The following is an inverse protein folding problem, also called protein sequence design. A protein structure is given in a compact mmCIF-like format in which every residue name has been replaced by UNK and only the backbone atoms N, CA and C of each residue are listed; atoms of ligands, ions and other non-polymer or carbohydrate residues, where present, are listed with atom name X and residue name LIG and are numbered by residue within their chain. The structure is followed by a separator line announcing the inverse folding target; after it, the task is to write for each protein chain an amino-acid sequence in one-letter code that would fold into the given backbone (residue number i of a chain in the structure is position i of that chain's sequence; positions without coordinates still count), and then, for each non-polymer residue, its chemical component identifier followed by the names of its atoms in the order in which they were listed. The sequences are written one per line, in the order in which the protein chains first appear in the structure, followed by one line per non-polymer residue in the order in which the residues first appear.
data_IF_731745619063
#
_entry.id   IF_731745619063
#
_cell.length_a   1.000
_cell.length_b   1.000
_cell.length_c   1.000
_cell.angle_alpha   90.00
_cell.angle_beta   90.00
_cell.angle_gamma   90.00
#
_symmetry.space_group_name_H-M   'P 1'
#
loop_
_entity.id
_entity.type
_entity.pdbx_description
1 polymer ?
#
# COMPACT_ATOMS: atom_id res chain seq x y z
N UNK A 1 -0.98 -25.25 4.79
CA UNK A 1 -1.24 -24.79 6.61
C UNK A 1 -0.96 -23.37 5.94
N UNK A 2 -1.80 -22.66 6.28
CA UNK A 2 -1.26 -21.38 6.57
C UNK A 2 -0.25 -21.21 7.40
N UNK A 3 0.68 -20.38 6.70
CA UNK A 3 1.79 -20.09 7.45
C UNK A 3 1.05 -18.46 8.13
N UNK A 4 1.40 -18.28 9.25
CA UNK A 4 0.91 -17.45 9.86
C UNK A 4 1.71 -16.96 11.00
N UNK A 5 2.25 -15.47 10.82
CA UNK A 5 3.21 -14.93 12.08
C UNK A 5 2.44 -14.06 12.57
N UNK A 6 2.44 -13.56 14.61
CA UNK A 6 2.24 -12.58 15.09
C UNK A 6 3.64 -11.67 15.39
N UNK A 7 3.40 -10.61 15.32
CA UNK A 7 4.66 -9.60 16.00
C UNK A 7 4.06 -9.03 17.03
N UNK A 8 4.90 -8.86 18.39
CA UNK A 8 4.47 -8.76 19.53
C UNK A 8 5.41 -7.85 19.78
N UNK A 9 5.13 -7.09 20.81
CA UNK A 9 6.09 -5.45 20.99
C UNK A 9 5.17 -5.26 22.32
N UNK A 10 6.72 -5.42 23.55
CA UNK A 10 6.51 -5.52 24.82
C UNK A 10 5.74 -3.95 24.98
N UNK A 11 4.87 -4.08 26.38
CA UNK A 11 3.71 -3.25 26.36
C UNK A 11 4.66 -2.07 26.95
N UNK A 12 4.27 -0.39 26.28
CA UNK A 12 4.60 0.57 26.33
C UNK A 12 5.59 1.09 25.01
N UNK A 13 6.39 0.10 24.62
CA UNK A 13 7.58 0.08 23.49
C UNK A 13 6.93 1.07 22.30
N UNK A 14 5.74 0.92 21.80
CA UNK A 14 4.94 1.77 20.76
C UNK A 14 4.93 2.94 21.12
N UNK A 15 4.10 3.11 22.04
CA UNK A 15 3.54 4.56 22.91
C UNK A 15 4.87 5.57 23.33
N UNK A 16 5.78 5.02 23.73
CA UNK A 16 7.14 5.54 23.73
C UNK A 16 7.84 6.53 22.98
N UNK A 17 7.95 5.54 21.28
CA UNK A 17 8.47 5.27 20.28
C UNK A 17 7.42 5.89 19.50
N UNK A 18 6.17 6.32 19.52
CA UNK A 18 5.54 6.45 18.57
C UNK A 18 4.26 7.29 19.32
N UNK A 19 4.72 8.08 20.22
CA UNK A 19 3.64 8.68 21.20
C UNK A 19 2.02 7.69 21.30
N UNK A 20 1.48 6.84 20.41
CA UNK A 20 0.51 5.94 20.54
C UNK A 20 0.81 4.77 20.28
N UNK A 21 0.31 3.76 20.96
CA UNK A 21 0.90 2.14 20.92
C UNK A 21 -0.37 2.12 19.78
N UNK A 22 -1.16 2.62 19.66
CA UNK A 22 -1.73 2.67 18.43
C UNK A 22 -0.99 2.34 16.53
N UNK A 23 -0.09 3.49 16.66
CA UNK A 23 0.90 3.88 15.84
C UNK A 23 1.66 2.20 15.71
N UNK A 24 1.60 1.03 15.76
CA UNK A 24 2.29 -0.41 15.78
C UNK A 24 2.69 -0.80 14.51
N UNK A 25 1.78 -0.46 13.50
CA UNK A 25 2.28 -0.36 12.08
C UNK A 25 3.60 0.45 11.46
N UNK A 26 4.22 0.99 12.16
CA UNK A 26 5.27 1.62 12.26
C UNK A 26 6.77 1.03 12.45
N UNK A 27 6.44 0.36 13.64
CA UNK A 27 7.45 -0.94 13.44
C UNK A 27 7.22 -2.04 12.36
N UNK A 28 6.04 -2.52 12.46
CA UNK A 28 5.32 -3.42 11.63
C UNK A 28 6.17 -3.54 10.37
N UNK A 29 6.27 -2.28 9.31
CA UNK A 29 6.63 -1.89 8.17
C UNK A 29 7.75 -1.73 8.00
N UNK A 30 8.95 -1.69 9.23
CA UNK A 30 10.11 -1.02 9.35
C UNK A 30 10.82 -2.70 9.76
N UNK A 31 10.00 -3.51 10.46
CA UNK A 31 10.49 -5.06 10.61
C UNK A 31 10.93 -5.56 9.63
N UNK A 32 12.09 -6.02 9.36
CA UNK A 32 12.58 -6.47 7.74
C UNK A 32 11.52 -8.09 7.86
N UNK A 33 12.16 -8.61 8.91
CA UNK A 33 11.43 -10.12 9.34
C UNK A 33 10.04 -9.95 8.89
N UNK A 34 9.03 -8.72 9.27
CA UNK A 34 7.91 -9.34 8.53
C UNK A 34 7.69 -8.31 7.29
N UNK A 35 8.44 -7.39 6.85
CA UNK A 35 8.54 -7.28 5.32
C UNK A 35 8.78 -8.35 4.69
N UNK A 36 10.15 -9.58 4.97
CA UNK A 36 10.35 -10.46 4.72
C UNK A 36 9.46 -11.96 5.05
N UNK A 37 8.82 -11.84 5.84
CA UNK A 37 7.72 -13.26 5.96
C UNK A 37 6.57 -12.70 4.82
N UNK A 38 6.16 -11.48 5.01
CA UNK A 38 5.02 -11.63 3.51
C UNK A 38 5.09 -11.72 2.59
N UNK A 39 6.42 -11.14 1.84
CA UNK A 39 7.18 -11.45 0.85
C UNK A 39 7.97 -12.99 0.65
N UNK A 40 8.15 -13.41 1.38
CA UNK A 40 8.78 -14.92 1.92
C UNK A 40 7.95 -16.16 0.78
N UNK A 41 6.52 -15.67 1.02
CA UNK A 41 5.48 -16.34 0.33
C UNK A 41 6.32 -16.64 -1.45
N UNK A 42 6.84 -16.12 -2.10
CA UNK A 42 8.38 -16.20 -2.56
C UNK A 42 9.14 -15.40 -2.77
N UNK A 43 10.32 -15.70 -2.61
CA UNK A 43 12.34 -15.37 -2.45
C UNK A 43 12.00 -13.96 -2.83
N UNK A 44 13.73 -13.06 -2.66
CA UNK A 44 13.82 -11.83 -1.61
C UNK A 44 15.26 -11.34 -2.18
N UNK A 45 15.43 -10.06 -1.68
CA UNK A 45 16.89 -9.62 -1.37
C UNK A 45 16.67 -8.07 -0.48
N UNK A 46 17.24 -7.06 -0.26
CA UNK A 46 16.78 -5.98 0.48
C UNK A 46 17.30 -4.76 0.07
N UNK A 47 16.16 -3.83 0.68
CA UNK A 47 16.72 -2.50 1.80
C UNK A 47 17.20 -0.94 1.16
N UNK A 48 16.38 0.28 1.91
CA UNK A 48 16.75 0.99 2.45
C UNK A 48 16.29 2.86 2.35
N UNK A 49 15.89 3.26 3.71
CA UNK A 49 16.12 5.06 3.96
C UNK A 49 14.44 5.76 3.28
N UNK A 50 14.05 6.77 4.47
CA UNK A 50 13.21 7.07 4.58
C UNK A 50 12.26 8.60 3.88
N UNK A 51 12.78 9.52 4.46
CA UNK A 51 12.03 11.11 4.38
C UNK A 51 12.08 11.65 2.86
N UNK A 52 12.83 11.77 2.43
CA UNK A 52 13.16 12.20 0.86
C UNK A 52 12.33 11.44 -0.04
N UNK A 53 12.62 10.55 0.03
CA UNK A 53 11.96 9.29 -1.03
C UNK A 53 10.87 9.40 -0.51
N UNK A 54 10.24 9.46 -0.12
CA UNK A 54 8.07 9.94 0.25
C UNK A 54 7.96 10.77 -1.00
N UNK A 55 8.41 11.75 -0.98
CA UNK A 55 8.48 12.76 -2.43
C UNK A 55 8.63 11.79 -3.91
N UNK A 56 10.07 11.19 -3.76
CA UNK A 56 10.11 10.57 -5.28
C UNK A 56 9.55 9.42 -5.39
N UNK A 57 8.96 8.40 -4.28
CA UNK A 57 8.20 7.27 -4.85
C UNK A 57 6.37 8.47 -4.54
N UNK A 58 6.09 9.02 -4.20
CA UNK A 58 5.15 9.99 -4.61
C UNK A 58 4.93 10.46 -6.42
N UNK A 59 6.53 10.55 -7.16
CA UNK A 59 6.67 11.09 -7.98
C UNK A 59 6.29 9.90 -9.36
N UNK A 60 6.87 8.83 -9.28
CA UNK A 60 6.56 7.60 -9.59
C UNK A 60 5.17 6.70 -9.59
N UNK A 61 4.39 7.13 -8.72
CA UNK A 61 2.97 6.73 -8.41
C UNK A 61 2.02 7.61 -9.50
N UNK A 62 1.85 7.22 -10.35
CA UNK A 62 0.25 7.77 -10.92
C UNK A 62 -0.63 8.35 -10.08
N UNK A 63 -1.25 9.26 -10.60
CA UNK A 63 -2.81 10.05 -9.99
C UNK A 63 -3.37 9.78 -10.79
N UNK A 64 -4.84 8.98 -10.10
CA UNK A 64 -5.92 8.18 -11.05
C UNK A 64 -7.05 8.04 -10.17
N UNK A 65 -8.18 8.16 -10.88
CA UNK A 65 -9.47 8.21 -9.97
C UNK A 65 -10.42 7.35 -10.60
N UNK A 66 -11.17 6.80 -9.77
CA UNK A 66 -12.59 5.30 -10.27
C UNK A 66 -13.51 5.96 -9.54
N UNK A 67 -14.44 5.60 -10.50
CA UNK A 67 -15.73 6.00 -10.48
C UNK A 67 -16.84 4.42 -10.25
N UNK A 68 -17.72 4.60 -9.51
CA UNK A 68 -18.94 3.58 -9.34
C UNK A 68 -19.57 3.94 -10.63
N UNK A 69 -20.69 3.17 -10.54
CA UNK A 69 -22.11 3.40 -11.31
C UNK A 69 -22.86 4.73 -11.06
N UNK A 70 -22.95 4.86 -10.04
CA UNK A 70 -23.81 6.32 -9.35
C UNK A 70 -22.76 7.72 -9.13
N UNK A 71 -21.67 7.38 -9.05
CA UNK A 71 -20.91 8.82 -9.40
C UNK A 71 -19.73 8.95 -8.18
N UNK A 72 -19.71 7.57 -7.35
CA UNK A 72 -18.70 7.92 -5.79
C UNK A 72 -17.47 7.26 -7.05
N UNK A 73 -16.71 9.20 -6.50
CA UNK A 73 -15.28 8.64 -6.95
C UNK A 73 -14.19 8.14 -5.73
N UNK A 74 -13.19 8.02 -6.22
CA UNK A 74 -12.27 6.98 -5.61
C UNK A 74 -11.13 7.68 -5.81
N UNK A 75 -10.24 8.56 -5.29
CA UNK A 75 -8.91 8.85 -5.84
C UNK A 75 -8.02 7.83 -5.26
N UNK A 76 -6.89 7.76 -6.52
CA UNK A 76 -5.86 6.86 -5.94
C UNK A 76 -4.65 7.01 -6.75
N UNK A 77 -3.52 6.24 -6.10
CA UNK A 77 -2.18 6.20 -6.39
C UNK A 77 -1.78 4.81 -6.87
N UNK A 78 -1.54 4.99 -8.32
CA UNK A 78 -0.96 3.33 -8.93
C UNK A 78 0.78 3.60 -9.31
N UNK A 79 1.45 2.80 -8.70
CA UNK A 79 2.73 2.24 -9.18
C UNK A 79 2.55 0.80 -10.42
N UNK A 80 3.49 1.12 -11.36
CA UNK A 80 3.23 0.46 -12.50
C UNK A 80 4.75 -0.26 -12.20
N UNK A 81 5.04 -1.73 -11.93
CA UNK A 81 6.45 -2.16 -12.50
C UNK A 81 6.91 -2.48 -13.57
N UNK A 82 8.35 -2.65 -13.36
CA UNK A 82 8.93 -2.87 -14.65
C UNK A 82 9.08 -4.38 -14.80
N UNK A 83 8.54 -5.47 -15.76
CA UNK A 83 8.83 -6.59 -16.07
C UNK A 83 8.76 -6.62 -17.19
N UNK A 84 9.12 -8.48 -17.32
CA UNK A 84 8.71 -8.82 -19.09
C UNK A 84 7.61 -8.97 -19.63
N UNK A 85 7.47 -8.64 -21.06
CA UNK A 85 6.18 -9.23 -21.51
C UNK A 85 5.22 -10.57 -21.17
N UNK A 86 4.35 -10.51 -20.49
CA UNK A 86 4.00 -12.12 -20.11
C UNK A 86 4.59 -12.67 -19.01
N UNK A 87 5.28 -11.90 -18.21
CA UNK A 87 5.78 -11.89 -16.67
C UNK A 87 4.13 -11.60 -15.93
N UNK A 88 3.86 -11.96 -15.08
CA UNK A 88 2.97 -12.22 -14.04
C UNK A 88 3.98 -11.98 -12.74
N UNK A 89 3.60 -10.99 -12.37
CA UNK A 89 4.24 -10.09 -11.10
C UNK A 89 2.70 -9.74 -10.23
N UNK A 90 3.13 -9.40 -9.11
CA UNK A 90 1.99 -9.32 -7.73
C UNK A 90 1.33 -7.94 -8.18
N UNK A 91 -0.15 -8.15 -7.60
CA UNK A 91 -0.93 -6.46 -7.40
C UNK A 91 -1.05 -6.72 -5.91
N UNK A 92 -0.93 -5.48 -5.08
CA UNK A 92 -0.97 -5.21 -3.93
C UNK A 92 -1.91 -3.45 -3.50
N UNK A 93 -3.06 -4.33 -2.97
CA UNK A 93 -4.03 -2.98 -2.49
C UNK A 93 -3.43 -2.54 -1.21
N UNK A 94 -3.36 -1.37 -0.93
CA UNK A 94 -2.79 -0.45 0.03
C UNK A 94 -4.06 0.55 0.77
N UNK A 95 -4.48 -0.37 1.48
CA UNK A 95 -5.57 0.52 2.40
C UNK A 95 -5.65 1.15 3.91
N UNK A 96 -5.21 2.45 3.89
CA UNK A 96 -4.50 3.93 4.79
C UNK A 96 -5.45 3.63 5.82
N UNK A 97 -5.24 4.26 6.81
CA UNK A 97 -6.17 4.23 8.16
C UNK A 97 -7.19 5.85 8.31
N UNK A 98 -7.64 6.14 9.74
CA UNK A 98 -7.99 7.30 9.70
C UNK A 98 -7.61 8.59 9.24
N UNK A 99 -6.46 8.26 9.86
CA UNK A 99 -5.76 9.72 9.37
C UNK A 99 -5.30 10.53 7.75
N UNK A 100 -5.41 9.31 6.83
CA UNK A 100 -4.43 9.85 5.73
C UNK A 100 -6.47 10.01 4.56
N UNK A 101 -7.68 9.92 5.82
CA UNK A 101 -8.57 10.25 4.74
C UNK A 101 -8.80 11.49 3.88
N UNK A 102 -9.45 11.59 2.77
CA UNK A 102 -9.28 13.15 2.34
C UNK A 102 -9.56 12.92 0.75
N UNK A 103 -9.55 13.62 -0.40
CA UNK A 103 -9.14 14.03 -1.69
C UNK A 103 -8.47 14.54 -2.16
N UNK A 104 -7.08 15.01 -1.89
CA UNK A 104 -5.99 15.41 -2.20
C UNK A 104 -5.23 14.29 -2.77
N UNK A 105 -5.22 12.89 -2.83
CA UNK A 105 -4.57 12.09 -3.33
C UNK A 105 -3.10 11.80 -3.18
N UNK A 106 -2.79 12.48 -1.71
CA UNK A 106 -1.33 12.39 -1.43
C UNK A 106 -1.34 11.92 0.28
N UNK A 107 -2.12 12.22 1.03
CA UNK A 107 -2.29 12.03 2.11
C UNK A 107 -1.92 10.19 3.13
N UNK A 108 -2.54 9.59 1.90
CA UNK A 108 -2.61 7.94 1.73
C UNK A 108 -1.14 7.13 1.45
N UNK A 109 -0.23 8.03 0.94
CA UNK A 109 0.78 7.39 0.38
C UNK A 109 2.19 8.06 1.22
N UNK A 110 1.98 9.55 1.76
CA UNK A 110 2.77 10.20 2.64
C UNK A 110 3.08 9.98 3.88
N UNK A 111 1.88 10.15 4.61
CA UNK A 111 1.67 10.37 6.28
C UNK A 111 2.41 8.65 6.67
N UNK A 112 1.81 7.65 6.49
CA UNK A 112 1.65 6.54 6.89
C UNK A 112 2.89 5.55 6.16
N UNK A 113 3.40 5.92 5.19
CA UNK A 113 4.37 4.65 4.48
C UNK A 113 4.16 3.86 4.00
N UNK A 114 3.30 3.33 3.92
CA UNK A 114 2.49 1.88 3.97
C UNK A 114 2.51 1.86 2.55
N UNK A 115 1.90 2.47 1.63
CA UNK A 115 2.14 2.08 0.00
C UNK A 115 3.37 2.49 -0.28
N UNK A 116 3.92 3.22 -0.03
CA UNK A 116 5.51 3.41 -0.02
C UNK A 116 6.12 2.37 -0.08
N UNK A 117 6.40 1.39 0.97
CA UNK A 117 7.00 0.40 1.41
C UNK A 117 6.54 -0.45 -0.27
N UNK A 118 5.69 -0.60 -0.43
CA UNK A 118 5.69 -1.91 -2.07
C UNK A 118 6.24 -0.87 -2.87
N UNK A 119 6.17 0.40 -3.55
CA UNK A 119 6.45 0.85 -4.67
C UNK A 119 8.42 1.44 -4.42
N UNK A 120 8.88 0.80 -3.56
CA UNK A 120 10.48 1.04 -3.14
C UNK A 120 11.21 0.90 -3.96
N UNK A 121 11.59 1.02 -4.89
CA UNK A 121 12.98 0.45 -5.61
C UNK A 121 13.70 -0.66 -5.53
N UNK A 122 13.91 -0.90 -4.09
CA UNK A 122 14.76 -1.43 -4.26
C UNK A 122 13.76 -3.38 -3.27
N UNK A 123 12.49 -2.82 -2.51
CA UNK A 123 11.55 -3.75 -3.24
C UNK A 123 11.11 -4.44 -4.69
N UNK A 124 10.94 -3.45 -5.06
CA UNK A 124 10.66 -3.65 -6.62
C UNK A 124 11.88 -4.22 -7.38
N UNK A 125 12.78 -4.18 -7.13
CA UNK A 125 14.19 -4.82 -7.24
C UNK A 125 13.78 -6.23 -7.25
N UNK A 126 13.75 -6.26 -5.66
CA UNK A 126 13.60 -7.81 -5.58
C UNK A 126 11.98 -8.59 -5.54
N UNK A 127 11.02 -7.76 -6.06
CA UNK A 127 9.61 -8.43 -5.73
C UNK A 127 9.34 -7.52 -6.73
N UNK A 128 9.13 -7.42 -7.92
CA UNK A 128 8.25 -6.09 -9.39
C UNK A 128 7.04 -6.40 -8.76
N UNK A 129 6.02 -5.18 -8.59
CA UNK A 129 4.71 -5.84 -7.98
C UNK A 129 3.83 -4.11 -8.46
N UNK A 130 2.91 -4.09 -8.70
CA UNK A 130 1.76 -3.34 -9.15
C UNK A 130 1.21 -3.16 -7.95
N UNK A 131 0.95 -1.70 -7.82
CA UNK A 131 0.87 -0.93 -6.26
C UNK A 131 -0.68 0.00 -6.46
N UNK A 132 -1.61 -0.46 -5.78
CA UNK A 132 -2.80 0.68 -5.64
C UNK A 132 -3.08 1.27 -4.22
N UNK A 133 -2.93 2.35 -3.93
CA UNK A 133 -3.30 2.91 -2.80
C UNK A 133 -4.44 4.14 -2.84
N UNK A 134 -5.45 3.74 -3.08
CA UNK A 134 -7.07 4.90 -2.99
C UNK A 134 -6.78 5.20 -1.68
N UNK A 135 -7.46 6.47 -1.58
CA UNK A 135 -7.92 7.50 -0.48
C UNK A 135 -9.31 7.15 -0.38
N UNK A 136 -9.40 6.71 1.12
CA UNK A 136 -11.21 7.25 1.24
C UNK A 136 -11.27 8.33 1.80
N UNK A 137 -12.79 8.93 1.15
CA UNK A 137 -13.26 10.13 1.11
C UNK A 137 -12.98 10.44 3.12
N UNK A 138 -12.95 12.04 3.19
CA UNK A 138 -12.81 12.05 4.96
C UNK A 138 -14.31 11.29 5.56
N UNK A 139 -15.32 11.53 4.97
CA UNK A 139 -16.89 11.48 5.91
C UNK A 139 -17.15 9.85 5.68
N UNK A 140 -16.57 9.30 4.89
CA UNK A 140 -16.48 7.42 4.19
C UNK A 140 -15.54 6.57 5.53
N UNK A 141 -15.44 5.49 5.41
CA UNK A 141 -15.13 4.46 5.34
C UNK A 141 -14.41 3.20 4.77
N UNK A 142 -13.71 2.15 4.66
CA UNK A 142 -13.76 0.76 4.05
C UNK A 142 -14.75 -0.19 3.70
N UNK A 143 -15.82 0.23 4.81
CA UNK A 143 -16.82 -0.76 5.18
C UNK A 143 -18.24 -0.01 4.77
N UNK A 144 -18.19 1.20 4.29
CA UNK A 144 -19.44 2.12 3.84
C UNK A 144 -19.92 1.30 2.41
N UNK A 145 -21.22 1.48 2.22
CA UNK A 145 -21.77 0.84 1.29
C UNK A 145 -21.42 0.88 -0.33
N UNK A 146 -20.82 0.32 -0.86
CA UNK A 146 -20.54 0.63 -2.12
C UNK A 146 -19.03 0.65 -2.44
N UNK A 147 -18.40 0.83 -1.37
CA UNK A 147 -17.09 0.82 -0.83
C UNK A 147 -16.00 -0.57 -1.54
N UNK A 148 -16.51 -1.52 -0.55
CA UNK A 148 -16.13 -2.95 -1.02
C UNK A 148 -16.08 -3.46 -2.53
N UNK A 149 -17.24 -2.57 -3.16
CA UNK A 149 -17.39 -3.54 -4.59
C UNK A 149 -16.74 -2.03 -5.56
N UNK A 150 -16.49 -1.14 -5.07
CA UNK A 150 -15.69 0.07 -6.19
C UNK A 150 -13.66 -0.43 -5.43
N UNK A 151 -13.63 -0.88 -4.90
CA UNK A 151 -12.25 -1.62 -4.55
C UNK A 151 -12.13 -2.62 -5.53
N UNK A 152 -12.91 -3.44 -5.71
CA UNK A 152 -13.34 -4.84 -6.11
C UNK A 152 -13.32 -4.39 -7.78
N UNK A 153 -13.72 -3.03 -8.09
CA UNK A 153 -13.78 -3.06 -9.28
C UNK A 153 -12.64 -2.12 -10.00
N UNK A 154 -11.85 -1.33 -9.17
CA UNK A 154 -10.52 -0.67 -9.28
C UNK A 154 -9.13 -1.76 -9.46
N UNK A 155 -9.44 -2.93 -8.64
CA UNK A 155 -8.39 -4.26 -9.16
C UNK A 155 -8.67 -4.76 -10.51
N UNK A 156 -10.00 -5.14 -10.30
CA UNK A 156 -10.66 -5.62 -11.86
C UNK A 156 -10.18 -4.89 -13.17
N UNK A 157 -10.35 -3.79 -13.26
CA UNK A 157 -10.14 -2.88 -13.87
C UNK A 157 -8.38 -3.16 -14.22
N UNK A 158 -7.42 -2.71 -13.09
CA UNK A 158 -6.28 -2.70 -13.29
C UNK A 158 -5.59 -4.12 -14.08
N UNK A 159 -6.05 -5.16 -13.53
CA UNK A 159 -5.82 -6.79 -13.60
C UNK A 159 -5.96 -6.67 -15.83
N UNK A 160 -6.85 -6.37 -15.84
CA UNK A 160 -7.66 -6.33 -17.49
C UNK A 160 -6.68 -5.43 -18.27
N UNK A 161 -6.50 -4.37 -17.59
CA UNK A 161 -5.31 -3.23 -18.39
C UNK A 161 -3.83 -3.69 -18.52
N UNK A 162 -3.70 -4.96 -17.74
CA UNK A 162 -2.08 -5.50 -17.26
C UNK A 162 -1.78 -6.24 -19.12
N UNK A 163 -0.83 -5.23 -19.94
CA UNK A 163 -0.70 -6.11 -21.30
C UNK A 163 -0.14 -7.59 -20.78
N UNK A 164 -0.77 -8.27 -22.06
CA UNK A 164 -0.26 -10.00 -21.78
C UNK A 164 1.37 -10.30 -22.66
#
# INVERSE_FOLDING_TARGET
RANVRYTEYPAGTIGEKWGDAHCAWHEAYRDDEVRRWLFAQKRTVTGSAEEDRYADIAAIMTREMVYDRRGMALPYRKFTPARGAGEKVPLVLFLHGMGERGQDNEAQITKTGGAFLYAAPEVQAETPCYVLAPQCPAELSWVHAGMPELLKKLVEETIAAIPS
#
